data_IF_272332791161
#
_entry.id   IF_272332791161
#
_cell.length_a   1.000
_cell.length_b   1.000
_cell.length_c   1.000
_cell.angle_alpha   90.00
_cell.angle_beta   90.00
_cell.angle_gamma   90.00
#
_symmetry.space_group_name_H-M   'P 1'
#
loop_
_entity.id
_entity.type
_entity.pdbx_description
1 polymer ?
#
# COMPACT_ATOMS: atom_id res chain seq x y z
N UNK A 1 -6.66 -26.43 3.00
CA UNK A 1 -7.13 -25.57 4.00
C UNK A 1 -7.61 -24.41 3.07
N UNK A 2 -8.65 -23.95 3.80
CA UNK A 2 -9.54 -22.84 3.09
C UNK A 2 -8.77 -21.44 2.87
N UNK A 3 -8.29 -21.09 1.62
CA UNK A 3 -7.20 -19.71 1.24
C UNK A 3 -8.03 -18.93 2.02
N UNK A 4 -7.36 -17.91 3.23
CA UNK A 4 -8.78 -16.46 3.49
C UNK A 4 -9.16 -15.77 2.63
N UNK A 5 -10.28 -15.16 2.44
CA UNK A 5 -10.45 -14.42 1.53
C UNK A 5 -9.87 -12.98 1.29
N UNK A 6 -8.80 -12.71 0.79
CA UNK A 6 -8.22 -11.40 0.92
C UNK A 6 -9.88 -10.63 0.37
N UNK A 7 -9.68 -9.47 0.74
CA UNK A 7 -10.91 -8.68 0.49
C UNK A 7 -9.91 -7.86 0.16
N UNK A 8 -10.19 -6.79 -1.69
CA UNK A 8 -9.51 -5.30 -1.73
C UNK A 8 -10.90 -4.69 -1.75
N UNK A 9 -10.61 -3.86 -1.13
CA UNK A 9 -11.46 -2.23 -1.25
C UNK A 9 -10.51 -1.03 -2.09
N UNK A 10 -11.37 0.10 -2.72
CA UNK A 10 -11.04 1.07 -2.99
C UNK A 10 -11.61 1.91 -1.94
N UNK A 11 -10.81 2.84 -1.62
CA UNK A 11 -10.72 3.09 -0.56
C UNK A 11 -10.81 5.10 -0.62
N UNK A 12 -12.16 5.55 -0.68
CA UNK A 12 -12.00 7.04 -0.64
C UNK A 12 -11.93 7.61 0.46
N UNK A 13 -10.68 8.52 0.97
CA UNK A 13 -10.63 9.68 2.24
C UNK A 13 -11.48 10.53 1.54
N UNK A 14 -12.37 11.23 2.58
CA UNK A 14 -13.20 11.89 2.25
C UNK A 14 -12.46 13.72 1.77
N UNK A 15 -13.77 13.70 0.61
CA UNK A 15 -12.96 14.79 -0.51
C UNK A 15 -11.74 15.83 0.03
N UNK A 16 -11.13 15.88 -0.38
CA UNK A 16 -9.76 16.89 -0.16
C UNK A 16 -8.76 16.59 0.06
N UNK A 17 -8.55 15.29 1.16
CA UNK A 17 -7.10 14.82 1.74
C UNK A 17 -7.16 13.04 1.11
N UNK A 18 -6.17 12.93 -0.07
CA UNK A 18 -5.45 12.05 -0.40
C UNK A 18 -6.35 10.74 -0.65
N UNK A 19 -6.39 10.22 -1.50
CA UNK A 19 -6.41 8.98 -2.41
C UNK A 19 -5.92 8.05 -2.41
N UNK A 20 -5.77 7.03 -1.84
CA UNK A 20 -5.38 5.55 -1.94
C UNK A 20 -5.67 4.90 -3.09
N UNK A 21 -4.65 4.36 -3.78
CA UNK A 21 -4.89 3.51 -4.50
C UNK A 21 -6.03 1.79 -4.16
N UNK A 22 -5.63 1.47 -3.21
CA UNK A 22 -5.97 0.34 -3.06
C UNK A 22 -6.00 -0.02 -1.41
N UNK A 23 -6.86 -0.35 -0.73
CA UNK A 23 -6.94 -0.98 0.67
C UNK A 23 -6.83 -2.65 0.90
N UNK A 24 -5.88 -3.05 1.47
CA UNK A 24 -5.72 -4.60 1.86
C UNK A 24 -5.78 -5.24 3.03
N UNK A 25 -6.81 -5.49 3.24
CA UNK A 25 -7.17 -6.65 4.76
C UNK A 25 -6.29 -8.18 4.91
N UNK A 26 -5.21 -7.91 6.29
CA UNK A 26 -4.75 -9.28 5.97
C UNK A 26 -5.74 -9.41 7.95
N UNK A 27 -5.65 -10.27 8.33
CA UNK A 27 -6.38 -10.46 9.33
C UNK A 27 -6.84 -9.11 9.76
N UNK A 28 -6.55 -8.61 11.25
CA UNK A 28 -7.02 -7.66 11.65
C UNK A 28 -6.22 -6.27 11.14
N UNK A 29 -5.08 -6.26 10.65
CA UNK A 29 -4.66 -5.14 9.50
C UNK A 29 -5.34 -4.72 8.38
N UNK A 30 -5.07 -3.20 8.40
CA UNK A 30 -5.40 -2.72 7.13
C UNK A 30 -4.48 -2.00 6.47
N UNK A 31 -3.69 -2.58 5.38
CA UNK A 31 -2.80 -2.14 4.71
C UNK A 31 -3.12 -1.06 3.47
N UNK A 32 -2.52 -0.18 3.55
CA UNK A 32 -3.22 1.05 2.52
C UNK A 32 -1.61 0.54 1.03
N UNK A 33 -2.10 0.42 0.11
CA UNK A 33 -1.40 0.29 -0.81
C UNK A 33 -1.37 1.57 -2.29
N UNK A 34 -0.60 2.12 -3.01
CA UNK A 34 -0.25 3.11 -3.84
C UNK A 34 0.75 1.96 -4.63
N UNK A 35 0.11 2.15 -5.95
CA UNK A 35 0.65 2.09 -7.23
C UNK A 35 1.58 3.22 -8.21
N UNK A 36 2.45 3.06 -8.66
CA UNK A 36 2.96 3.92 -9.28
C UNK A 36 3.73 3.56 -10.90
N UNK A 37 3.54 3.47 -12.22
CA UNK A 37 4.52 3.16 -13.01
C UNK A 37 5.64 4.28 -13.36
N UNK A 38 6.08 4.80 -12.55
CA UNK A 38 7.04 6.15 -12.56
C UNK A 38 8.44 5.80 -11.65
N UNK A 39 9.49 6.10 -11.68
CA UNK A 39 10.75 5.89 -10.75
C UNK A 39 10.10 7.22 -10.24
N UNK A 40 9.94 8.53 -10.48
CA UNK A 40 9.92 9.56 -8.83
C UNK A 40 8.58 9.60 -8.13
N UNK A 41 9.26 8.76 -6.82
CA UNK A 41 8.64 8.43 -6.28
C UNK A 41 7.98 9.36 -5.20
N UNK A 42 6.95 10.90 -5.52
CA UNK A 42 6.21 11.13 -4.45
C UNK A 42 5.18 10.58 -4.33
N UNK A 43 4.64 10.50 -3.08
CA UNK A 43 3.78 9.23 -2.05
C UNK A 43 3.11 10.50 -1.22
N UNK A 44 2.58 11.36 -2.06
CA UNK A 44 1.64 12.80 -0.96
C UNK A 44 0.62 11.93 -0.34
N UNK A 45 -0.14 11.00 -0.98
CA UNK A 45 -1.42 10.34 -0.40
C UNK A 45 -1.32 9.55 0.42
N UNK A 46 0.10 8.66 0.39
CA UNK A 46 0.11 7.58 1.26
C UNK A 46 0.78 8.30 2.38
N UNK A 47 1.10 8.70 1.87
CA UNK A 47 2.06 9.94 3.80
C UNK A 47 0.69 9.82 4.06
N UNK A 48 -0.42 10.64 3.98
CA UNK A 48 -1.32 11.31 4.64
C UNK A 48 -2.07 10.31 5.24
N UNK A 49 -2.59 9.26 4.90
CA UNK A 49 -2.83 8.25 5.00
C UNK A 49 -2.33 7.37 6.04
N UNK A 50 -0.44 7.32 5.91
CA UNK A 50 -0.04 6.61 6.86
C UNK A 50 -0.32 7.68 8.06
N UNK A 51 -0.17 8.99 8.07
CA UNK A 51 -0.25 10.19 9.20
C UNK A 51 -1.67 10.57 9.86
N UNK A 52 -2.68 10.03 9.27
CA UNK A 52 -3.63 10.02 9.42
C UNK A 52 -4.63 8.69 10.81
N UNK A 53 -3.92 7.50 10.19
CA UNK A 53 -4.54 6.47 10.47
C UNK A 53 -3.23 5.53 11.53
N UNK A 54 -2.12 5.83 11.13
CA UNK A 54 -1.18 4.79 11.78
C UNK A 54 -1.42 3.46 11.54
N UNK A 55 -1.11 3.23 10.10
CA UNK A 55 -1.40 1.38 9.98
C UNK A 55 -0.33 0.45 10.32
N UNK A 56 -0.68 -0.54 10.74
CA UNK A 56 1.06 -0.82 10.95
C UNK A 56 1.90 -1.87 9.65
N UNK A 57 1.30 -1.05 8.73
CA UNK A 57 2.18 -1.19 7.29
C UNK A 57 1.44 -0.21 5.96
N UNK A 58 2.53 0.11 5.58
CA UNK A 58 2.22 0.80 3.96
C UNK A 58 3.33 0.48 2.94
N UNK A 59 2.33 -0.06 1.75
CA UNK A 59 3.04 -0.56 0.44
C UNK A 59 2.93 0.32 -0.14
N UNK A 60 3.99 0.75 -1.46
CA UNK A 60 4.43 0.92 -2.74
C UNK A 60 4.93 0.36 -3.60
N UNK A 61 4.38 -0.05 -4.79
CA UNK A 61 4.45 -0.92 -5.79
C UNK A 61 5.35 0.11 -6.59
N UNK A 62 6.18 0.41 -7.08
CA UNK A 62 6.68 1.14 -8.33
C UNK A 62 7.73 0.29 -9.45
N UNK A 63 7.95 1.22 -10.26
CA UNK A 63 9.67 0.78 -11.09
C UNK A 63 10.47 0.91 -10.07
N UNK A 64 11.14 1.06 -8.94
CA UNK A 64 11.88 1.11 -8.17
C UNK A 64 12.47 -0.01 -7.58
N UNK A 65 13.78 -0.29 -7.00
CA UNK A 65 14.30 -1.24 -6.54
C UNK A 65 13.62 -1.21 -4.84
N UNK A 66 13.35 -2.80 -4.20
CA UNK A 66 13.03 -2.76 -3.34
C UNK A 66 13.77 -1.77 -2.54
N UNK A 67 12.42 -1.39 -1.21
CA UNK A 67 13.18 -0.60 0.03
C UNK A 67 12.02 -0.29 0.91
N UNK A 68 13.09 -0.70 2.12
CA UNK A 68 12.13 -0.66 3.16
C UNK A 68 12.55 0.54 3.91
N UNK A 69 11.67 1.60 4.21
CA UNK A 69 11.61 2.97 5.12
C UNK A 69 10.70 3.08 6.26
N UNK A 70 11.03 3.83 7.17
CA UNK A 70 11.00 3.83 8.76
C UNK A 70 8.89 3.64 8.82
N UNK A 71 8.16 4.28 6.99
CA UNK A 71 6.75 3.90 7.22
C UNK A 71 6.61 3.69 6.16
N UNK A 72 7.21 3.45 5.25
CA UNK A 72 6.78 2.45 4.00
C UNK A 72 8.02 1.48 3.50
N UNK A 73 7.16 0.32 2.74
CA UNK A 73 8.05 -0.40 1.74
C UNK A 73 7.88 -0.28 0.86
N UNK A 74 8.52 0.05 -0.01
CA UNK A 74 8.83 -0.20 -1.34
C UNK A 74 8.86 -1.37 -2.33
N UNK A 75 8.13 -2.20 -3.04
CA UNK A 75 8.16 -3.22 -3.56
C UNK A 75 8.32 -3.11 -5.46
N UNK A 76 8.85 -3.43 -6.02
CA UNK A 76 9.15 -3.34 -7.51
C UNK A 76 7.81 -3.60 -8.15
N UNK A 77 7.49 -3.22 -9.09
CA UNK A 77 6.07 -4.06 -9.99
C UNK A 77 6.35 -5.46 -10.39
N UNK A 78 7.04 -5.82 -10.86
CA UNK A 78 7.71 -7.15 -10.97
C UNK A 78 7.60 -8.30 -9.64
N UNK A 79 7.88 -7.61 -8.04
CA UNK A 79 7.44 -8.48 -7.19
C UNK A 79 6.12 -8.15 -6.31
N UNK A 80 4.82 -7.81 -7.13
CA UNK A 80 3.74 -7.86 -6.64
C UNK A 80 3.18 -9.57 -6.56
N UNK A 81 3.58 -10.21 -7.44
CA UNK A 81 3.18 -11.33 -7.22
C UNK A 81 3.64 -12.70 -5.70
N UNK A 82 4.87 -11.67 -5.32
CA UNK A 82 5.58 -12.33 -4.29
C UNK A 82 4.76 -11.87 -2.82
N UNK A 83 4.16 -10.57 -3.42
CA UNK A 83 3.61 -9.98 -2.00
C UNK A 83 2.57 -11.00 -1.09
N UNK A 84 1.74 -12.15 -1.70
CA UNK A 84 1.08 -12.71 -0.93
C UNK A 84 1.52 -13.38 -0.06
N UNK A 85 3.22 -13.98 -0.13
CA UNK A 85 3.75 -14.40 1.01
C UNK A 85 4.46 -13.47 1.62
N UNK A 86 4.21 -12.58 2.02
CA UNK A 86 5.04 -11.35 2.93
C UNK A 86 3.50 -11.15 3.74
#
# INVERSE_FOLDING_TARGET
MPRKKTLFFIGQLKKGTAEVDFVLQRKQAVIPIEVKAEENLKAKSLKVYVEQFQPEQAIRFSMADYREQDWLVNVPLYGVSLFDSL
#
